data_IF_931439344337
#
_entry.id   IF_931439344337
#
_cell.length_a   1.000
_cell.length_b   1.000
_cell.length_c   1.000
_cell.angle_alpha   90.00
_cell.angle_beta   90.00
_cell.angle_gamma   90.00
#
_symmetry.space_group_name_H-M   'P 1'
#
loop_
_entity.id
_entity.type
_entity.pdbx_description
1 polymer ?
#
# COMPACT_ATOMS: atom_id res chain seq x y z
N UNK A 1 13.31 -11.43 30.87
CA UNK A 1 13.67 -11.57 29.13
C UNK A 1 12.40 -10.43 28.76
N UNK A 2 12.42 -8.97 29.00
CA UNK A 2 11.60 -8.01 28.08
C UNK A 2 11.67 -8.59 26.62
N UNK A 3 10.59 -9.29 26.43
CA UNK A 3 10.22 -8.81 24.99
C UNK A 3 9.11 -9.03 24.24
N UNK A 4 8.48 -7.86 24.82
CA UNK A 4 7.45 -6.92 24.60
C UNK A 4 7.97 -6.60 22.66
N UNK A 5 7.67 -7.91 21.83
CA UNK A 5 7.99 -7.44 20.33
C UNK A 5 6.63 -5.99 20.19
N UNK A 6 6.84 -4.86 20.59
CA UNK A 6 5.70 -3.70 20.09
C UNK A 6 5.74 -4.50 18.86
N UNK A 7 4.60 -5.23 18.44
CA UNK A 7 4.03 -4.88 16.95
C UNK A 7 4.30 -3.73 16.40
N UNK A 8 5.27 -3.17 15.32
CA UNK A 8 5.00 -1.78 15.21
C UNK A 8 4.95 -2.08 13.88
N UNK A 9 3.84 -1.97 13.37
CA UNK A 9 3.26 -2.01 12.65
C UNK A 9 3.45 -0.89 11.69
N UNK A 10 4.43 -0.59 10.85
CA UNK A 10 4.71 0.36 10.70
C UNK A 10 3.65 0.85 8.80
N UNK A 11 3.05 1.51 9.81
CA UNK A 11 2.42 2.39 8.45
C UNK A 11 3.01 3.38 7.98
N UNK A 12 2.60 3.77 6.69
CA UNK A 12 2.70 5.17 5.92
C UNK A 12 2.22 5.68 5.32
N UNK A 13 1.74 7.05 6.20
CA UNK A 13 -0.09 7.98 6.14
C UNK A 13 0.25 8.26 4.03
N UNK A 14 -0.67 7.92 3.68
CA UNK A 14 -0.61 8.46 2.17
C UNK A 14 -0.81 10.00 1.97
N UNK A 15 -0.14 10.39 2.01
CA UNK A 15 -0.40 12.24 1.70
C UNK A 15 -2.02 12.09 0.82
N UNK A 16 -2.32 13.30 0.90
CA UNK A 16 -3.85 13.91 0.78
C UNK A 16 -4.85 12.87 1.57
N UNK A 17 -4.68 11.93 1.70
CA UNK A 17 -5.94 10.56 2.36
C UNK A 17 -5.70 10.55 3.70
N UNK A 18 -7.00 9.89 4.21
CA UNK A 18 -6.80 8.80 5.47
C UNK A 18 -6.12 7.72 5.33
N UNK A 19 -5.36 7.30 3.52
CA UNK A 19 -5.33 5.80 3.51
C UNK A 19 -3.76 5.65 4.36
N UNK A 20 -3.91 4.70 5.19
CA UNK A 20 -2.78 4.09 5.79
C UNK A 20 -2.27 2.46 5.18
N UNK A 21 -1.00 2.92 4.68
CA UNK A 21 -0.39 1.90 4.01
C UNK A 21 0.39 0.91 4.73
N UNK A 22 -0.04 -0.10 4.99
CA UNK A 22 0.85 -1.08 5.76
C UNK A 22 1.88 -1.59 5.12
N UNK A 23 3.41 -1.48 5.52
CA UNK A 23 4.68 -1.86 4.74
C UNK A 23 5.29 -2.67 4.50
N UNK A 24 5.05 -3.37 6.06
CA UNK A 24 5.61 -4.52 5.80
C UNK A 24 4.76 -5.62 5.41
N UNK A 25 3.20 -5.59 4.58
CA UNK A 25 2.43 -5.98 3.72
C UNK A 25 2.49 -6.03 2.41
N UNK A 26 3.38 -5.00 1.94
CA UNK A 26 3.44 -4.36 0.87
C UNK A 26 4.68 -5.80 -0.08
N UNK A 27 3.70 -6.84 -0.98
CA UNK A 27 4.60 -7.81 -1.92
C UNK A 27 4.31 -7.72 -3.25
N UNK A 28 5.69 -7.59 -3.77
CA UNK A 28 5.38 -7.27 -5.25
C UNK A 28 5.35 -9.13 -5.82
N UNK A 29 4.19 -9.29 -6.87
CA UNK A 29 3.59 -10.50 -7.44
C UNK A 29 4.63 -10.64 -8.43
N UNK A 30 4.66 -9.68 -9.28
CA UNK A 30 5.85 -9.80 -10.52
C UNK A 30 6.40 -8.65 -10.86
N UNK A 31 6.82 -7.88 -11.82
CA UNK A 31 7.48 -6.98 -12.06
C UNK A 31 6.52 -5.29 -11.91
N UNK A 32 5.24 -5.84 -12.24
CA UNK A 32 4.75 -4.48 -12.06
C UNK A 32 3.61 -4.41 -11.13
N UNK A 33 2.98 -5.62 -10.58
CA UNK A 33 1.93 -5.77 -9.78
C UNK A 33 2.33 -6.05 -8.53
N UNK A 34 1.50 -5.43 -7.21
CA UNK A 34 2.05 -5.31 -5.86
C UNK A 34 0.79 -5.66 -4.94
N UNK A 35 0.88 -6.42 -4.35
CA UNK A 35 -0.18 -7.00 -3.20
C UNK A 35 0.10 -6.05 -1.85
N UNK A 36 -0.53 -5.52 -1.41
CA UNK A 36 -0.41 -4.74 -0.21
C UNK A 36 -1.73 -4.38 0.69
N UNK A 37 -2.09 -4.12 1.92
CA UNK A 37 -2.92 -4.06 2.96
C UNK A 37 -2.62 -2.61 3.35
N UNK A 38 -3.79 -1.83 3.26
CA UNK A 38 -4.11 -0.44 3.81
C UNK A 38 -4.78 -0.15 4.42
N UNK A 39 -5.18 0.36 5.74
CA UNK A 39 -6.31 1.20 6.49
C UNK A 39 -6.56 2.23 6.16
N UNK A 40 -8.29 2.45 6.36
CA UNK A 40 -9.07 3.22 5.99
C UNK A 40 -10.04 3.24 7.08
N UNK A 41 -10.74 4.12 7.62
CA UNK A 41 -11.93 4.29 8.67
C UNK A 41 -11.78 3.07 9.55
N UNK A 42 -10.58 2.74 10.43
CA UNK A 42 -10.83 1.47 11.51
C UNK A 42 -10.50 0.22 10.51
N UNK A 43 -10.45 0.07 9.29
CA UNK A 43 -10.78 -1.15 8.69
C UNK A 43 -9.47 -1.48 7.47
N UNK A 44 -8.59 -3.03 8.11
CA UNK A 44 -7.98 -3.02 7.14
C UNK A 44 -8.58 -3.76 5.92
N UNK A 45 -8.24 -2.98 4.61
CA UNK A 45 -7.95 -3.31 3.20
C UNK A 45 -7.09 -4.12 2.23
N UNK A 46 -6.81 -5.15 1.69
CA UNK A 46 -5.90 -5.85 0.72
C UNK A 46 -6.01 -5.69 -0.76
N UNK A 47 -5.01 -5.26 -1.49
CA UNK A 47 -5.82 -5.07 -2.90
C UNK A 47 -4.31 -5.44 -3.64
N UNK A 48 -4.68 -5.51 -4.66
CA UNK A 48 -3.43 -5.33 -5.98
C UNK A 48 -3.04 -4.39 -6.77
N UNK A 49 -2.28 -3.81 -6.53
CA UNK A 49 -1.77 -2.76 -7.80
C UNK A 49 -1.29 -3.23 -8.93
N UNK A 50 -1.40 -2.71 -10.14
CA UNK A 50 -0.54 -2.79 -11.06
C UNK A 50 -0.05 -1.45 -11.55
N UNK A 51 1.26 -0.78 -11.05
CA UNK A 51 2.17 -0.01 -11.32
C UNK A 51 2.16 0.48 -12.90
N UNK A 52 2.32 -0.40 -13.54
CA UNK A 52 2.70 0.04 -15.26
C UNK A 52 1.36 0.31 -15.87
N UNK A 53 -0.14 -0.24 -15.44
CA UNK A 53 -1.05 0.05 -15.67
C UNK A 53 -1.72 1.41 -14.89
N UNK A 54 -0.94 1.70 -13.76
CA UNK A 54 -2.20 2.21 -12.66
C UNK A 54 -3.44 2.38 -12.12
N UNK A 55 -3.82 0.66 -12.06
CA UNK A 55 -4.40 0.27 -11.94
C UNK A 55 -5.39 -0.17 -10.55
N UNK A 56 -5.95 -0.43 -9.52
CA UNK A 56 -6.30 -1.03 -8.41
C UNK A 56 -7.25 -1.82 -8.53
N UNK A 57 -7.10 -2.80 -8.04
CA UNK A 57 -7.79 -4.30 -8.03
C UNK A 57 -8.40 -4.56 -9.59
N UNK A 58 -7.82 -4.04 -10.68
CA UNK A 58 -8.04 -4.29 -11.79
C UNK A 58 -8.54 -2.79 -12.76
N UNK A 59 -9.26 -1.87 -11.76
CA UNK A 59 -9.90 -1.00 -12.14
C UNK A 59 -8.80 0.40 -11.82
N UNK A 60 -9.34 1.33 -12.69
CA UNK A 60 -8.45 2.96 -12.15
C UNK A 60 -9.00 3.60 -11.04
N UNK A 61 -7.95 3.96 -10.57
CA UNK A 61 -8.03 4.65 -9.20
C UNK A 61 -9.44 6.17 -9.46
N UNK A 62 -10.59 5.69 -8.20
CA UNK A 62 -11.58 6.73 -8.77
C UNK A 62 -11.83 7.91 -8.17
N UNK A 63 -10.78 8.18 -7.12
CA UNK A 63 -10.31 9.12 -6.43
C UNK A 63 -9.02 9.52 -6.40
N UNK A 64 -8.57 10.72 -5.83
CA UNK A 64 -7.15 11.24 -5.91
C UNK A 64 -6.56 10.43 -4.77
N UNK A 65 -7.71 10.63 -3.53
CA UNK A 65 -6.67 9.53 -2.33
C UNK A 65 -6.23 8.31 -2.67
N UNK A 66 -6.66 7.65 -3.68
CA UNK A 66 -6.94 6.10 -3.91
C UNK A 66 -5.24 6.29 -5.41
N UNK A 67 -5.33 7.59 -6.04
CA UNK A 67 -4.34 7.37 -7.06
C UNK A 67 -2.81 7.65 -6.16
N UNK A 68 -3.08 8.44 -4.85
CA UNK A 68 -2.39 8.65 -4.23
C UNK A 68 -1.48 7.08 -3.40
N UNK A 69 -2.34 6.85 -3.10
CA UNK A 69 -2.27 5.01 -2.83
C UNK A 69 -1.31 4.30 -3.24
N UNK A 70 -1.97 4.56 -4.78
CA UNK A 70 -1.30 3.81 -5.99
C UNK A 70 0.12 3.78 -5.67
N UNK A 71 0.26 5.18 -6.01
CA UNK A 71 1.93 5.74 -6.41
C UNK A 71 2.91 5.37 -5.07
N UNK A 72 1.80 5.30 -4.08
CA UNK A 72 2.81 5.13 -2.69
C UNK A 72 2.97 3.81 -2.63
N UNK A 73 2.27 3.22 -2.69
CA UNK A 73 2.79 1.72 -2.84
C UNK A 73 3.54 0.97 -3.90
N UNK A 74 3.62 1.60 -5.37
CA UNK A 74 4.60 1.52 -6.50
C UNK A 74 5.77 2.21 -6.19
N UNK A 75 5.96 3.41 -5.51
CA UNK A 75 7.38 3.62 -5.40
C UNK A 75 8.00 2.88 -3.96
N UNK A 76 7.39 2.51 -3.10
CA UNK A 76 7.66 1.60 -2.04
C UNK A 76 8.47 0.08 -3.15
N UNK A 77 7.85 -0.82 -3.66
CA UNK A 77 7.79 -1.60 -4.09
C UNK A 77 9.05 -1.90 -5.08
N UNK A 78 8.86 -0.75 -5.95
CA UNK A 78 9.77 -1.00 -7.11
C UNK A 78 10.38 0.43 -7.46
N UNK A 79 10.73 1.22 -6.20
CA UNK A 79 11.65 3.00 -6.41
C UNK A 79 13.16 1.63 -5.76
N UNK A 80 13.15 0.54 -5.10
CA UNK A 80 14.04 0.45 -4.36
C UNK A 80 14.98 -0.17 -5.02
N UNK A 81 15.46 -0.12 -6.33
CA UNK A 81 16.08 -0.89 -7.41
C UNK A 81 17.08 0.27 -8.06
#
# INVERSE_FOLDING_TARGET
>A
MNNAISNNVVYIPVPNSSYQLYYGTINPINTSQVEFAFGYQDQTFQVNADCEQGLLNGQPPSTAEEAELLNAACQIAFASF
#
